data_IF_375698233707
#
_entry.id   IF_375698233707
#
_cell.length_a   1.000
_cell.length_b   1.000
_cell.length_c   1.000
_cell.angle_alpha   90.00
_cell.angle_beta   90.00
_cell.angle_gamma   90.00
#
_symmetry.space_group_name_H-M   'P 1'
#
loop_
_entity.id
_entity.type
_entity.pdbx_description
1 polymer ?
#
# COMPACT_ATOMS: atom_id res chain seq x y z
N UNK A 1 -58.39 7.12 48.47
CA UNK A 1 -57.95 5.83 48.83
C UNK A 1 -57.57 5.46 47.08
N UNK A 2 -56.38 4.55 47.04
CA UNK A 2 -55.89 4.45 45.57
C UNK A 2 -56.37 3.12 45.00
N UNK A 3 -56.82 3.07 43.49
CA UNK A 3 -56.51 1.58 43.05
C UNK A 3 -55.66 2.20 41.21
N UNK A 4 -54.43 1.83 41.62
CA UNK A 4 -53.68 1.78 39.91
C UNK A 4 -54.11 0.68 39.52
N UNK A 5 -53.95 1.00 38.22
CA UNK A 5 -53.46 0.36 37.43
C UNK A 5 -53.08 0.95 35.94
N UNK A 6 -51.88 1.03 36.09
CA UNK A 6 -51.30 1.69 34.05
C UNK A 6 -51.65 0.36 33.46
N UNK A 7 -52.36 0.68 32.03
CA UNK A 7 -52.12 -0.15 30.81
C UNK A 7 -51.16 0.66 29.78
N UNK A 8 -49.85 0.51 30.08
CA UNK A 8 -49.11 1.04 28.99
C UNK A 8 -49.46 -0.26 27.86
N UNK A 9 -49.82 0.55 26.62
CA UNK A 9 -50.01 -0.29 25.40
C UNK A 9 -48.51 -0.58 24.74
N UNK A 10 -48.34 -1.70 24.89
CA UNK A 10 -46.99 -2.23 24.46
C UNK A 10 -46.82 -1.88 22.62
N UNK A 11 -46.26 -0.71 22.15
CA UNK A 11 -45.52 -0.56 21.44
C UNK A 11 -44.51 -1.47 21.11
N UNK A 12 -44.74 -2.67 20.58
CA UNK A 12 -43.59 -3.62 19.96
C UNK A 12 -42.66 -2.86 19.49
N UNK A 13 -41.59 -2.84 20.24
CA UNK A 13 -40.40 -2.51 19.55
C UNK A 13 -39.67 -3.31 19.40
N UNK A 14 -39.91 -3.89 17.41
CA UNK A 14 -39.08 -5.06 16.71
C UNK A 14 -37.53 -4.54 17.10
N UNK A 15 -36.94 -5.09 17.75
CA UNK A 15 -35.51 -4.85 17.55
C UNK A 15 -34.76 -5.13 16.55
N UNK A 16 -34.43 -3.62 16.44
CA UNK A 16 -33.78 -3.61 14.94
C UNK A 16 -32.30 -4.46 15.18
N UNK A 17 -32.01 -5.24 14.66
CA UNK A 17 -30.86 -5.95 14.65
C UNK A 17 -29.27 -4.53 13.96
N UNK A 18 -29.18 -4.12 15.07
CA UNK A 18 -27.99 -3.64 14.87
C UNK A 18 -26.75 -4.31 14.41
N UNK A 19 -26.29 -4.77 13.68
CA UNK A 19 -25.24 -5.40 12.96
C UNK A 19 -23.74 -4.74 13.34
N UNK A 20 -22.92 -5.35 14.29
CA UNK A 20 -22.17 -5.05 14.99
C UNK A 20 -20.79 -4.97 14.27
N UNK A 21 -19.58 -4.10 13.62
CA UNK A 21 -18.64 -3.64 12.98
C UNK A 21 -18.33 -5.43 12.92
N UNK A 22 -17.82 -5.73 11.54
CA UNK A 22 -16.88 -6.89 11.47
C UNK A 22 -15.82 -6.81 11.65
N UNK A 23 -14.69 -7.21 12.47
CA UNK A 23 -13.52 -7.23 12.48
C UNK A 23 -12.38 -8.34 11.84
N UNK A 24 -11.80 -8.48 11.14
CA UNK A 24 -10.53 -8.97 10.49
C UNK A 24 -9.21 -8.94 11.35
N UNK A 25 -9.26 -10.09 12.22
CA UNK A 25 -7.43 -10.20 12.59
C UNK A 25 -6.55 -10.03 11.41
N UNK A 26 -5.13 -9.98 12.01
CA UNK A 26 -4.23 -10.64 11.19
C UNK A 26 -4.02 -11.64 10.68
N UNK A 27 -4.37 -12.56 11.47
CA UNK A 27 -5.05 -14.02 10.83
C UNK A 27 -5.76 -14.90 10.64
N UNK A 28 -6.73 -14.30 10.51
CA UNK A 28 -7.84 -14.26 9.85
C UNK A 28 -7.88 -14.05 8.15
N UNK A 29 -6.90 -12.85 8.15
CA UNK A 29 -6.70 -11.58 6.77
C UNK A 29 -5.68 -12.93 6.15
N UNK A 30 -4.87 -13.60 6.61
CA UNK A 30 -3.71 -14.30 5.79
C UNK A 30 -4.48 -15.65 5.21
N UNK A 31 -5.37 -16.15 6.00
CA UNK A 31 -6.13 -17.28 5.57
C UNK A 31 -7.61 -16.87 4.41
N UNK A 32 -7.65 -15.48 4.43
CA UNK A 32 -8.93 -15.46 3.47
C UNK A 32 -8.70 -14.81 1.63
N UNK A 33 -6.80 -13.82 1.98
CA UNK A 33 -6.80 -12.86 1.14
C UNK A 33 -4.73 -13.63 0.81
N UNK A 34 -5.37 -14.57 -0.31
CA UNK A 34 -3.66 -15.21 -0.41
C UNK A 34 -3.23 -13.86 -1.67
N UNK A 35 -1.65 -13.69 -1.85
CA UNK A 35 -1.32 -13.06 -2.69
C UNK A 35 -1.88 -13.46 -3.80
N UNK A 36 -2.22 -14.40 -4.54
CA UNK A 36 -2.34 -14.76 -5.91
C UNK A 36 -3.63 -14.30 -6.13
N UNK A 37 -4.82 -14.48 -5.09
CA UNK A 37 -6.17 -13.46 -5.13
C UNK A 37 -6.16 -12.11 -5.20
N UNK A 38 -5.47 -11.56 -4.36
CA UNK A 38 -5.26 -10.40 -4.25
C UNK A 38 -4.33 -9.87 -5.76
N UNK A 39 -3.52 -10.10 -6.34
CA UNK A 39 -2.97 -9.76 -7.66
C UNK A 39 -3.88 -9.69 -8.21
N UNK A 40 -4.84 -11.11 -9.13
CA UNK A 40 -5.69 -11.04 -9.70
C UNK A 40 -6.57 -10.07 -9.29
N UNK A 41 -7.18 -10.17 -8.36
CA UNK A 41 -8.07 -8.83 -8.44
C UNK A 41 -7.71 -7.58 -8.26
N UNK A 42 -6.33 -7.21 -7.92
CA UNK A 42 -6.08 -5.68 -8.57
C UNK A 42 -5.72 -5.38 -9.81
N UNK A 43 -5.16 -6.61 -10.27
CA UNK A 43 -4.91 -6.56 -11.80
C UNK A 43 -6.41 -6.27 -12.86
N UNK A 44 -7.32 -6.65 -12.59
CA UNK A 44 -8.86 -6.75 -12.86
C UNK A 44 -9.54 -5.69 -12.55
N UNK A 45 -9.40 -5.13 -11.24
CA UNK A 45 -10.30 -3.77 -10.50
C UNK A 45 -9.35 -2.53 -10.98
N UNK A 46 -8.63 -2.71 -10.76
CA UNK A 46 -7.66 -1.38 -10.50
C UNK A 46 -7.82 -0.33 -12.04
N UNK A 47 -7.67 -0.74 -12.99
CA UNK A 47 -8.12 0.30 -14.26
C UNK A 47 -9.42 0.75 -14.24
N UNK A 48 -10.50 0.46 -13.51
CA UNK A 48 -11.51 0.71 -13.24
C UNK A 48 -11.63 1.65 -12.11
N UNK A 49 -11.25 0.75 -11.13
CA UNK A 49 -11.46 1.49 -9.85
C UNK A 49 -10.71 3.23 -9.80
N UNK A 50 -9.28 2.92 -10.27
CA UNK A 50 -8.97 4.30 -10.80
C UNK A 50 -9.42 5.61 -11.03
N UNK A 51 -10.45 5.19 -11.67
CA UNK A 51 -11.40 6.49 -12.56
C UNK A 51 -12.20 6.88 -11.59
N UNK A 52 -13.08 6.38 -10.77
CA UNK A 52 -13.92 6.49 -9.40
C UNK A 52 -13.68 6.69 -8.47
N UNK A 53 -12.17 6.43 -8.16
CA UNK A 53 -12.06 6.52 -6.49
C UNK A 53 -11.20 7.92 -6.56
N UNK A 54 -11.57 8.51 -5.52
CA UNK A 54 -10.99 9.44 -4.99
C UNK A 54 -9.69 9.65 -3.79
N UNK A 55 -8.59 9.68 -4.16
CA UNK A 55 -8.16 9.27 -3.14
C UNK A 55 -6.50 10.87 -2.97
N UNK A 56 -6.73 11.20 -1.98
CA UNK A 56 -6.08 12.31 -1.59
C UNK A 56 -5.07 12.15 -1.35
N UNK A 57 -3.79 13.45 -1.14
CA UNK A 57 -2.16 12.64 -0.87
C UNK A 57 -2.62 12.30 0.98
N UNK A 58 -1.75 11.57 0.92
CA UNK A 58 -1.96 10.63 2.36
C UNK A 58 -1.55 11.84 2.73
N UNK A 59 -2.36 11.73 4.48
CA UNK A 59 -2.07 12.83 5.81
C UNK A 59 -0.78 12.70 6.60
N UNK A 60 0.22 13.49 6.34
CA UNK A 60 1.27 13.09 7.45
C UNK A 60 1.76 13.38 8.83
N UNK A 61 0.70 13.28 10.17
CA UNK A 61 1.15 13.90 10.76
C UNK A 61 2.85 12.96 12.10
N UNK A 62 3.46 13.94 12.14
CA UNK A 62 4.81 13.93 12.91
C UNK A 62 4.21 13.97 14.11
N UNK A 63 5.14 12.88 15.36
CA UNK A 63 4.24 12.57 16.68
C UNK A 63 5.42 12.55 17.65
N UNK A 64 6.74 11.89 17.50
CA UNK A 64 7.79 11.94 17.75
C UNK A 64 9.02 12.23 16.78
N UNK A 65 10.42 12.28 17.29
CA UNK A 65 11.46 12.51 16.07
C UNK A 65 11.34 10.86 15.20
N UNK A 66 11.97 11.09 14.68
CA UNK A 66 11.11 9.79 13.16
C UNK A 66 9.93 9.05 13.14
N UNK A 67 9.15 9.29 13.70
CA UNK A 67 7.80 8.95 13.92
C UNK A 67 6.53 9.41 13.40
N UNK A 68 5.84 8.79 13.00
CA UNK A 68 4.53 9.76 12.42
C UNK A 68 3.52 8.29 12.09
N UNK A 69 2.58 9.48 11.83
CA UNK A 69 1.21 8.93 12.07
C UNK A 69 0.83 8.94 10.07
N UNK A 70 0.35 8.08 10.09
CA UNK A 70 -0.21 8.85 8.06
C UNK A 70 -1.38 8.29 8.02
N UNK A 71 -2.35 8.69 7.42
CA UNK A 71 -3.66 8.42 7.05
C UNK A 71 -3.81 8.64 5.73
N UNK A 72 -4.46 7.59 4.97
CA UNK A 72 -4.65 7.22 3.73
C UNK A 72 -6.24 7.04 3.57
N UNK A 73 -7.00 7.91 3.24
CA UNK A 73 -8.34 8.10 2.96
C UNK A 73 -8.65 7.87 1.38
N UNK A 74 -9.90 6.78 1.10
CA UNK A 74 -9.92 6.61 0.01
C UNK A 74 -11.83 6.81 -0.27
N UNK A 75 -12.30 7.44 -1.07
CA UNK A 75 -13.91 7.02 -1.60
C UNK A 75 -14.27 7.03 -2.59
N UNK A 76 -15.84 6.53 -3.03
CA UNK A 76 -16.29 6.12 -4.26
C UNK A 76 -17.84 6.95 -4.05
N UNK A 77 -18.30 7.65 -5.26
CA UNK A 77 -19.31 7.58 -5.06
C UNK A 77 -20.26 6.95 -5.88
N UNK A 78 -19.52 6.10 -6.50
CA UNK A 78 -19.39 5.00 -7.85
C UNK A 78 -20.94 3.72 -7.17
N UNK A 79 -21.91 3.91 -7.60
CA UNK A 79 -22.64 2.24 -7.08
C UNK A 79 -22.23 0.96 -7.47
N UNK A 80 -20.79 0.89 -8.00
CA UNK A 80 -20.27 0.05 -8.51
C UNK A 80 -19.28 0.06 -6.97
N UNK A 81 -18.69 0.67 -6.88
CA UNK A 81 -17.88 0.82 -5.94
C UNK A 81 -18.21 1.94 -4.50
N UNK A 82 -19.37 1.24 -3.39
CA UNK A 82 -19.88 2.79 -2.92
C UNK A 82 -19.81 2.57 -1.32
N UNK A 83 -18.30 3.10 -1.27
CA UNK A 83 -17.16 2.57 0.06
C UNK A 83 -16.30 3.88 0.01
N UNK A 84 -16.55 4.18 1.65
CA UNK A 84 -15.29 4.88 2.00
C UNK A 84 -14.53 4.01 2.83
N UNK A 85 -13.02 4.68 2.73
CA UNK A 85 -12.42 3.18 3.91
C UNK A 85 -10.94 4.44 4.13
N UNK A 86 -10.35 4.06 5.44
CA UNK A 86 -8.85 4.93 5.32
C UNK A 86 -8.39 3.62 6.32
N UNK A 87 -7.07 3.86 5.73
CA UNK A 87 -5.72 3.39 6.22
C UNK A 87 -5.27 4.42 6.73
N UNK A 88 -5.17 3.88 8.35
CA UNK A 88 -4.57 4.40 9.18
C UNK A 88 -2.85 3.33 9.67
N UNK A 89 -1.97 4.15 9.30
CA UNK A 89 -0.61 3.63 9.23
C UNK A 89 0.39 4.61 10.50
N UNK A 90 0.80 3.84 11.59
CA UNK A 90 1.88 4.18 12.57
C UNK A 90 3.59 3.77 11.74
N UNK A 91 4.17 4.83 11.78
CA UNK A 91 5.89 4.50 11.43
C UNK A 91 6.78 5.18 12.81
N UNK A 92 7.37 3.66 13.00
CA UNK A 92 7.89 3.79 14.64
C UNK A 92 9.23 2.90 13.92
N UNK A 93 10.18 3.55 13.63
CA UNK A 93 10.87 2.93 13.32
C UNK A 93 12.23 2.37 14.46
N UNK A 94 12.29 2.77 15.36
CA UNK A 94 12.96 2.27 16.51
C UNK A 94 12.19 1.03 17.49
N UNK A 95 11.41 0.77 17.02
CA UNK A 95 9.81 -0.95 17.09
C UNK A 95 11.39 -1.32 16.83
N UNK A 96 11.76 -2.14 15.73
CA UNK A 96 12.79 -2.97 15.23
C UNK A 96 13.63 -3.49 16.08
N UNK A 97 14.23 -2.12 17.17
CA UNK A 97 15.32 -2.70 18.02
C UNK A 97 14.48 -3.55 19.47
N UNK A 98 13.52 -3.07 19.69
CA UNK A 98 12.80 -3.91 20.57
C UNK A 98 11.71 -4.82 19.71
N UNK A 99 12.39 -5.67 18.96
CA UNK A 99 11.91 -6.93 18.31
C UNK A 99 9.82 -6.71 17.98
N UNK A 100 9.80 -5.43 17.81
CA UNK A 100 8.28 -5.00 17.45
C UNK A 100 8.17 -4.41 15.81
N UNK A 101 6.95 -4.52 15.04
CA UNK A 101 7.31 -4.44 14.02
C UNK A 101 7.19 -2.43 13.81
N UNK A 102 7.95 -2.18 12.68
CA UNK A 102 8.56 -0.52 12.90
C UNK A 102 7.00 -0.11 11.35
N UNK A 103 6.45 -0.78 11.12
CA UNK A 103 4.78 -0.29 10.45
C UNK A 103 3.98 -0.90 11.37
N UNK A 104 3.13 -0.54 11.48
CA UNK A 104 1.59 -0.82 11.70
C UNK A 104 0.54 -0.41 11.01
N UNK A 105 -0.51 -1.34 10.58
CA UNK A 105 -1.73 -0.31 9.98
C UNK A 105 -2.81 -0.99 9.95
N UNK A 106 -3.79 0.06 9.94
CA UNK A 106 -5.03 -0.41 10.26
C UNK A 106 -5.92 -0.28 9.19
N UNK A 107 -6.62 -1.04 8.61
CA UNK A 107 -7.86 -0.25 7.89
C UNK A 107 -9.15 -0.29 8.33
N UNK A 108 -10.08 0.98 7.70
CA UNK A 108 -11.26 0.97 8.57
C UNK A 108 -11.98 1.49 7.00
N UNK A 109 -13.24 0.08 6.69
CA UNK A 109 -14.20 0.74 5.72
C UNK A 109 -15.62 0.60 5.94
N UNK A 110 -16.51 1.44 5.26
CA UNK A 110 -17.56 1.62 5.64
C UNK A 110 -18.49 1.42 4.26
N UNK A 111 -19.28 1.59 4.19
CA UNK A 111 -20.54 0.85 3.21
C UNK A 111 -21.28 2.39 2.79
N UNK A 112 -21.32 2.52 1.84
CA UNK A 112 -22.36 3.97 1.74
C UNK A 112 -23.50 3.24 1.13
N UNK A 113 -23.94 1.82 1.18
CA UNK A 113 -24.76 1.24 0.51
C UNK A 113 -26.29 1.14 1.47
N UNK A 114 -25.95 1.78 2.54
CA UNK A 114 -26.58 1.77 3.42
C UNK A 114 -28.20 3.33 3.22
N UNK A 115 -28.93 3.09 2.28
CA UNK A 115 -29.77 3.99 0.90
C UNK A 115 -29.59 5.38 1.50
N UNK A 116 -29.48 6.16 0.77
CA UNK A 116 -29.84 7.53 0.36
C UNK A 116 -31.41 7.48 1.33
N UNK A 117 -31.55 7.25 2.40
CA UNK A 117 -32.95 7.65 3.05
C UNK A 117 -32.28 7.23 4.76
N UNK A 118 -31.59 8.51 5.61
CA UNK A 118 -31.66 8.57 7.22
C UNK A 118 -31.62 7.48 8.09
N UNK A 119 -30.26 6.60 7.58
CA UNK A 119 -30.14 5.91 8.63
C UNK A 119 -28.50 5.54 8.30
N UNK A 120 -27.28 5.68 8.77
CA UNK A 120 -26.51 5.59 8.86
C UNK A 120 -26.04 4.42 9.77
N UNK A 121 -26.31 3.35 9.12
CA UNK A 121 -25.65 1.99 9.86
C UNK A 121 -24.80 1.25 8.63
N UNK A 122 -23.44 1.97 9.51
CA UNK A 122 -22.13 1.89 8.65
C UNK A 122 -21.89 0.59 9.04
N UNK A 123 -21.01 -1.00 8.10
CA UNK A 123 -20.63 -1.86 8.29
C UNK A 123 -19.43 -1.19 8.02
N UNK A 124 -18.68 -1.38 9.29
CA UNK A 124 -17.35 -1.29 9.78
C UNK A 124 -16.70 -2.86 9.60
N UNK A 125 -15.81 -2.51 8.80
CA UNK A 125 -14.85 -3.38 8.16
C UNK A 125 -13.11 -3.00 9.26
N UNK A 126 -12.85 -3.52 10.28
CA UNK A 126 -10.94 -3.19 10.41
C UNK A 126 -10.43 -4.17 10.56
N UNK A 127 -9.22 -3.75 9.69
CA UNK A 127 -8.19 -4.50 9.33
C UNK A 127 -6.80 -4.35 9.82
N UNK A 128 -6.00 -5.50 10.73
CA UNK A 128 -4.72 -4.64 10.90
C UNK A 128 -3.87 -5.54 10.58
N UNK A 129 -2.79 -4.73 9.96
CA UNK A 129 -1.51 -5.69 9.51
C UNK A 129 -0.24 -5.60 10.09
N UNK A 130 0.18 -6.59 10.26
CA UNK A 130 0.94 -7.21 11.72
C UNK A 130 2.57 -7.37 10.62
N UNK A 131 3.39 -7.84 11.91
CA UNK A 131 4.80 -8.22 11.17
C UNK A 131 5.00 -9.01 10.34
N UNK A 132 5.80 -8.80 9.12
CA UNK A 132 5.91 -9.89 8.09
C UNK A 132 6.77 -10.81 8.31
N UNK A 133 7.20 -12.08 8.15
CA UNK A 133 7.69 -13.23 8.60
C UNK A 133 9.05 -12.79 8.48
N UNK A 134 10.07 -13.22 9.22
CA UNK A 134 11.33 -13.54 8.89
C UNK A 134 11.83 -14.22 7.23
N UNK A 135 12.11 -13.32 6.21
CA UNK A 135 12.96 -13.86 5.16
C UNK A 135 13.71 -15.32 5.82
N UNK A 136 13.24 -16.47 4.62
CA UNK A 136 14.16 -17.42 4.69
C UNK A 136 14.10 -18.60 6.08
N UNK A 137 12.61 -19.00 6.54
CA UNK A 137 12.42 -20.46 7.11
C UNK A 137 12.20 -21.15 5.89
N UNK A 138 13.18 -22.29 5.79
CA UNK A 138 13.63 -23.22 4.92
C UNK A 138 12.23 -24.64 4.76
N UNK A 139 11.12 -23.75 4.44
CA UNK A 139 9.88 -24.53 4.11
C UNK A 139 8.74 -24.18 3.44
N UNK A 140 8.50 -23.06 3.34
CA UNK A 140 6.95 -22.03 2.88
C UNK A 140 7.34 -22.10 1.17
N UNK A 141 8.26 -22.16 0.62
CA UNK A 141 8.52 -21.84 -0.82
C UNK A 141 8.79 -23.20 -1.42
N UNK A 142 8.08 -24.13 -1.96
CA UNK A 142 8.52 -25.39 -2.63
C UNK A 142 9.18 -24.71 -3.90
N UNK A 143 10.76 -25.33 -4.21
CA UNK A 143 11.52 -25.19 -5.37
C UNK A 143 12.31 -23.23 -5.25
N UNK A 144 11.94 -22.72 -3.97
CA UNK A 144 12.60 -21.51 -4.21
C UNK A 144 14.28 -22.18 -3.11
N UNK A 145 15.35 -21.52 -3.37
CA UNK A 145 16.79 -21.34 -2.42
C UNK A 145 16.83 -19.94 -1.88
N UNK A 146 16.75 -20.24 -0.63
CA UNK A 146 17.66 -18.53 0.57
C UNK A 146 18.92 -18.88 0.77
N UNK A 147 19.74 -17.83 0.24
CA UNK A 147 21.29 -17.64 0.68
C UNK A 147 20.61 -16.05 0.94
N UNK A 148 21.93 -16.25 2.15
CA UNK A 148 22.29 -14.74 2.74
C UNK A 148 23.64 -14.33 2.32
N UNK A 149 23.89 -13.09 1.89
CA UNK A 149 25.34 -13.22 1.19
C UNK A 149 25.47 -11.59 1.96
N UNK A 150 26.98 -11.62 2.50
CA UNK A 150 27.20 -10.53 3.65
C UNK A 150 27.36 -9.09 2.92
N UNK A 151 27.37 -9.34 1.02
CA UNK A 151 27.85 -8.12 0.36
C UNK A 151 26.43 -7.64 -0.30
N UNK A 152 26.09 -6.25 -0.32
CA UNK A 152 25.20 -5.76 -1.25
C UNK A 152 25.76 -5.61 -2.26
N UNK A 153 26.78 -5.00 -2.59
CA UNK A 153 27.14 -4.62 -4.16
C UNK A 153 27.15 -5.92 -4.63
N UNK A 154 27.59 -7.17 -4.44
CA UNK A 154 27.27 -8.56 -5.12
C UNK A 154 26.04 -8.91 -5.64
N UNK A 155 25.42 -8.89 -4.62
CA UNK A 155 23.77 -9.75 -4.74
C UNK A 155 23.10 -8.43 -5.20
N UNK A 156 23.41 -7.60 -6.11
CA UNK A 156 22.73 -6.58 -6.51
C UNK A 156 22.97 -6.62 -7.96
N UNK A 157 24.45 -6.69 -8.51
CA UNK A 157 24.96 -7.28 -9.44
C UNK A 157 24.25 -8.65 -9.76
N UNK A 158 23.90 -9.49 -9.52
CA UNK A 158 23.42 -10.85 -9.84
C UNK A 158 21.86 -11.05 -10.05
N UNK A 159 21.04 -10.19 -9.38
CA UNK A 159 19.66 -10.00 -9.37
C UNK A 159 19.12 -9.45 -10.83
N UNK A 160 18.34 -10.38 -10.97
CA UNK A 160 17.62 -9.57 -12.37
C UNK A 160 16.09 -9.02 -11.99
N UNK A 161 15.66 -9.44 -10.51
CA UNK A 161 14.97 -8.46 -9.80
C UNK A 161 15.45 -8.08 -8.40
N UNK A 162 15.36 -7.11 -8.08
CA UNK A 162 16.37 -6.70 -7.24
C UNK A 162 14.92 -5.68 -6.38
N UNK A 163 14.79 -6.17 -4.69
CA UNK A 163 13.69 -5.34 -4.23
C UNK A 163 14.59 -4.53 -2.98
N UNK A 164 14.29 -3.48 -2.86
CA UNK A 164 14.63 -2.35 -1.50
C UNK A 164 13.52 -1.82 -1.30
N UNK A 165 13.31 -2.72 0.28
CA UNK A 165 12.47 -2.30 1.41
C UNK A 165 13.23 -1.80 2.43
N UNK A 166 13.89 -0.63 2.84
CA UNK A 166 14.61 -0.62 3.53
C UNK A 166 13.97 1.18 4.05
N UNK A 167 14.46 1.65 5.05
CA UNK A 167 14.47 3.06 6.10
C UNK A 167 15.85 3.46 5.58
N UNK A 168 16.36 3.42 4.82
CA UNK A 168 17.47 4.13 4.38
C UNK A 168 17.21 5.28 4.15
N UNK A 169 18.31 6.60 4.50
CA UNK A 169 18.58 7.96 4.02
C UNK A 169 19.59 8.11 2.91
N UNK A 170 20.39 6.95 2.87
CA UNK A 170 21.26 6.81 2.01
C UNK A 170 21.20 6.25 0.70
N UNK A 171 22.13 5.84 0.17
CA UNK A 171 21.68 5.04 -1.11
C UNK A 171 22.35 3.64 -0.92
N UNK A 172 21.22 3.16 -1.06
CA UNK A 172 21.81 1.41 -0.68
C UNK A 172 22.07 0.45 -2.16
N UNK A 173 21.25 0.78 -2.98
CA UNK A 173 21.16 -0.02 -4.60
C UNK A 173 22.36 1.29 -5.40
N UNK A 174 23.11 0.86 -5.67
CA UNK A 174 24.08 1.25 -6.54
C UNK A 174 24.09 1.16 -7.85
N UNK A 175 23.23 2.22 -8.87
CA UNK A 175 22.93 1.73 -10.15
C UNK A 175 24.06 1.34 -11.28
N UNK A 176 25.45 1.85 -11.05
CA UNK A 176 26.42 1.06 -12.01
C UNK A 176 26.66 -1.03 -11.00
N UNK A 177 25.77 -1.53 -10.45
CA UNK A 177 25.69 -2.57 -9.79
C UNK A 177 24.67 -3.49 -11.06
N UNK A 178 23.72 -2.57 -10.92
CA UNK A 178 22.76 -3.25 -11.97
C UNK A 178 23.14 -3.85 -13.01
N UNK A 179 22.83 -4.94 -13.36
CA UNK A 179 23.46 -6.00 -15.12
C UNK A 179 22.48 -5.25 -16.08
N UNK A 180 22.11 -5.19 -17.52
CA UNK A 180 21.53 -5.27 -17.81
C UNK A 180 20.35 -6.25 -17.85
N UNK A 181 19.20 -5.47 -18.06
CA UNK A 181 17.84 -6.21 -17.70
C UNK A 181 17.15 -6.40 -16.82
N UNK A 182 17.95 -5.71 -15.56
CA UNK A 182 17.62 -6.02 -14.21
C UNK A 182 16.18 -5.21 -13.90
N UNK A 183 15.24 -5.53 -13.18
CA UNK A 183 14.28 -4.62 -12.50
C UNK A 183 14.50 -4.18 -11.13
N UNK A 184 14.74 -3.02 -11.09
CA UNK A 184 14.81 -2.42 -9.50
C UNK A 184 13.46 -2.31 -9.01
N UNK A 185 12.65 -2.59 -8.04
CA UNK A 185 11.35 -2.43 -7.18
C UNK A 185 12.13 -1.57 -5.67
N UNK A 186 11.49 -0.72 -5.44
CA UNK A 186 11.58 0.50 -4.23
C UNK A 186 10.56 0.62 -3.52
N UNK A 187 10.52 0.41 -2.56
CA UNK A 187 9.34 0.75 -1.65
C UNK A 187 9.64 1.36 -0.24
N UNK A 188 10.71 1.69 -0.23
CA UNK A 188 10.73 1.92 1.50
C UNK A 188 10.84 3.23 1.37
N UNK A 189 11.24 3.98 0.38
CA UNK A 189 11.16 5.53 0.12
C UNK A 189 9.97 5.95 0.11
N UNK A 190 9.14 7.03 1.32
CA UNK A 190 8.31 7.33 1.25
C UNK A 190 8.04 8.82 2.11
N UNK A 191 9.52 9.41 2.38
CA UNK A 191 9.17 10.30 2.52
C UNK A 191 10.79 11.51 1.76
N UNK A 192 10.72 12.71 1.73
CA UNK A 192 11.58 13.30 1.08
C UNK A 192 13.02 13.09 1.62
N UNK A 193 13.41 12.95 2.69
CA UNK A 193 14.67 12.40 3.34
C UNK A 193 15.14 10.72 2.50
N UNK A 194 14.50 10.11 2.66
CA UNK A 194 14.70 8.39 2.24
C UNK A 194 15.29 8.29 0.75
N UNK A 195 16.13 7.34 0.89
CA UNK A 195 16.88 6.92 -0.15
C UNK A 195 17.27 5.78 -0.20
N UNK A 196 16.70 4.93 -1.49
CA UNK A 196 17.33 3.71 -1.07
C UNK A 196 18.54 3.48 -2.62
N UNK A 197 18.04 4.26 -3.52
CA UNK A 197 19.11 3.85 -4.53
C UNK A 197 19.70 4.98 -5.09
N UNK A 198 20.93 5.13 -6.05
CA UNK A 198 21.71 6.28 -6.00
C UNK A 198 20.88 7.02 -7.47
N UNK A 199 21.42 8.32 -8.11
CA UNK A 199 20.90 8.90 -9.07
C UNK A 199 21.24 8.35 -10.24
N UNK A 200 22.17 7.36 -10.19
CA UNK A 200 23.11 5.84 -11.13
C UNK A 200 21.58 5.39 -11.72
N UNK A 201 21.16 4.67 -10.53
CA UNK A 201 19.56 3.69 -10.90
C UNK A 201 18.63 4.56 -11.32
N UNK A 202 18.73 5.81 -11.24
CA UNK A 202 17.27 6.21 -11.45
C UNK A 202 18.03 6.77 -13.58
N UNK A 203 18.68 6.99 -13.50
CA UNK A 203 19.34 7.42 -14.89
C UNK A 203 19.26 6.73 -15.53
N UNK A 204 19.96 5.34 -15.58
CA UNK A 204 20.46 3.76 -16.27
C UNK A 204 18.98 3.40 -16.58
N UNK A 205 17.85 3.75 -15.64
CA UNK A 205 16.51 2.89 -15.31
C UNK A 205 15.39 3.73 -15.84
N UNK A 206 14.30 2.99 -17.03
CA UNK A 206 13.41 3.47 -17.54
C UNK A 206 12.03 3.46 -15.71
N UNK A 207 11.89 4.41 -15.18
CA UNK A 207 11.23 4.61 -13.82
C UNK A 207 9.71 4.40 -14.43
N UNK A 208 9.22 3.73 -13.89
CA UNK A 208 7.60 3.95 -13.65
C UNK A 208 7.16 3.81 -11.74
N UNK A 209 5.94 4.38 -11.39
CA UNK A 209 5.57 4.58 -10.46
C UNK A 209 4.28 4.17 -9.82
N UNK A 210 4.10 3.94 -8.83
CA UNK A 210 2.53 3.51 -8.59
C UNK A 210 1.43 3.96 -8.90
N UNK A 211 1.74 5.10 -8.30
CA UNK A 211 1.18 6.28 -8.67
C UNK A 211 1.38 8.16 -8.43
N UNK A 212 0.64 9.09 -9.04
CA UNK A 212 1.40 10.58 -8.62
C UNK A 212 1.79 10.91 -7.33
N UNK A 213 1.99 10.20 -6.38
CA UNK A 213 2.50 10.51 -5.01
C UNK A 213 3.73 10.34 -4.36
N UNK A 214 4.06 9.19 -5.57
CA UNK A 214 5.45 9.14 -5.70
C UNK A 214 6.25 10.57 -6.35
N UNK A 215 6.16 11.19 -6.76
CA UNK A 215 6.51 12.11 -7.75
C UNK A 215 7.03 13.51 -6.44
N UNK A 216 6.26 13.83 -5.34
CA UNK A 216 6.24 14.37 -4.31
C UNK A 216 6.78 13.60 -2.95
N UNK A 217 6.57 12.47 -3.10
CA UNK A 217 6.78 11.48 -1.77
C UNK A 217 8.21 11.28 -1.59
N UNK A 218 8.86 10.40 -3.08
CA UNK A 218 9.85 9.38 -2.51
C UNK A 218 11.32 10.14 -2.69
N UNK A 219 11.83 10.66 -1.58
CA UNK A 219 13.16 11.28 -1.77
C UNK A 219 13.93 10.96 -3.00
N UNK A 220 14.01 9.86 -3.52
CA UNK A 220 15.10 10.06 -4.38
C UNK A 220 14.58 10.00 -5.67
N UNK A 221 13.29 10.00 -6.06
CA UNK A 221 12.68 10.46 -7.19
C UNK A 221 12.98 12.38 -7.05
N UNK A 222 11.86 12.98 -5.88
CA UNK A 222 12.43 14.51 -5.54
C UNK A 222 13.49 14.78 -5.59
N UNK A 223 14.71 14.61 -5.30
CA UNK A 223 16.01 14.60 -5.33
C UNK A 223 16.87 14.75 -6.70
N UNK A 224 16.32 13.40 -6.93
CA UNK A 224 16.72 13.35 -8.58
C UNK A 224 16.25 14.34 -9.69
N UNK A 225 14.94 14.93 -9.33
CA UNK A 225 14.20 15.91 -10.29
C UNK A 225 15.16 17.29 -9.68
N UNK A 226 15.38 17.87 -8.84
CA UNK A 226 16.33 18.85 -8.12
C UNK A 226 17.00 18.60 -8.58
N UNK A 227 18.24 17.91 -8.61
CA UNK A 227 19.48 17.33 -9.38
C UNK A 227 19.80 17.36 -11.06
N UNK A 228 18.33 17.40 -11.35
CA UNK A 228 18.15 17.62 -13.04
C UNK A 228 18.58 16.03 -13.28
N UNK A 229 18.42 15.00 -12.79
CA UNK A 229 18.94 13.39 -13.19
C UNK A 229 18.04 12.85 -14.35
N UNK A 230 16.80 13.32 -13.67
CA UNK A 230 15.67 12.83 -14.58
C UNK A 230 14.35 13.86 -14.51
N UNK A 231 13.23 14.36 -15.59
CA UNK A 231 12.26 15.13 -15.34
C UNK A 231 11.13 14.63 -15.01
N UNK A 232 10.19 15.19 -14.79
CA UNK A 232 8.81 14.35 -14.48
C UNK A 232 8.20 13.80 -15.77
N UNK A 233 8.86 14.66 -16.87
CA UNK A 233 7.99 13.94 -18.18
C UNK A 233 8.34 12.98 -18.63
N UNK A 234 9.66 12.66 -18.08
CA UNK A 234 10.31 11.52 -18.65
C UNK A 234 10.34 9.98 -17.90
N UNK A 235 9.52 10.34 -16.63
CA UNK A 235 8.70 8.99 -16.18
C UNK A 235 7.96 8.17 -17.22
N UNK A 236 7.94 7.14 -17.25
CA UNK A 236 7.27 6.04 -18.57
C UNK A 236 5.99 5.51 -17.83
N UNK A 237 5.73 5.67 -16.93
CA UNK A 237 4.27 5.42 -16.48
C UNK A 237 3.88 4.97 -15.42
N UNK A 238 2.25 5.31 -14.46
CA UNK A 238 2.00 4.90 -13.38
C UNK A 238 1.57 2.94 -13.63
N UNK A 239 1.45 2.39 -12.24
CA UNK A 239 1.02 1.30 -12.17
C UNK A 239 -0.54 1.03 -13.14
N UNK A 240 -1.15 1.86 -12.92
CA UNK A 240 -2.84 2.08 -13.72
C UNK A 240 -2.46 1.75 -14.83
N UNK A 241 -2.26 2.99 -16.00
CA UNK A 241 -1.20 2.50 -17.19
C UNK A 241 -0.73 1.57 -17.63
N UNK A 242 0.18 1.26 -16.71
CA UNK A 242 0.76 -0.17 -17.50
C UNK A 242 -0.04 -1.07 -17.27
N UNK A 243 -0.84 -1.27 -16.29
CA UNK A 243 -1.90 -2.43 -16.63
C UNK A 243 -3.40 -2.26 -17.61
N UNK A 244 -3.24 -0.89 -17.81
CA UNK A 244 -4.48 -0.60 -18.94
C UNK A 244 -3.71 -0.77 -20.22
N UNK A 245 -2.40 -1.19 -20.52
CA UNK A 245 -1.56 -1.05 -21.37
C UNK A 245 -1.65 0.03 -22.11
N UNK A 246 -1.62 1.60 -21.78
CA UNK A 246 -1.82 2.90 -21.66
C UNK A 246 -0.16 3.20 -22.12
N UNK A 247 0.93 2.56 -21.51
CA UNK A 247 2.12 2.61 -21.09
C UNK A 247 3.14 1.35 -21.94
N UNK A 248 3.70 1.50 -22.51
CA UNK A 248 4.37 0.34 -22.64
C UNK A 248 5.67 0.68 -21.52
N UNK A 249 5.72 -1.26 -20.94
CA UNK A 249 7.13 -1.41 -19.97
C UNK A 249 7.95 -1.32 -20.55
N UNK A 250 8.90 -2.42 -20.04
CA UNK A 250 9.89 -2.84 -20.89
C UNK A 250 9.82 -3.11 -22.27
N UNK A 251 10.89 -2.50 -22.86
CA UNK A 251 11.21 -2.48 -24.45
C UNK A 251 12.30 -3.27 -24.97
N UNK A 252 12.91 -3.62 -23.69
CA UNK A 252 13.94 -4.58 -24.58
C UNK A 252 14.89 -5.90 -23.33
N UNK A 253 15.27 -6.68 -23.94
CA UNK A 253 15.97 -7.42 -23.03
C UNK A 253 17.17 -6.72 -22.10
N UNK A 254 17.85 -5.94 -22.25
CA UNK A 254 18.97 -5.37 -22.04
C UNK A 254 18.87 -4.29 -20.73
N UNK A 255 17.26 -3.29 -20.99
CA UNK A 255 16.69 -2.52 -20.24
C UNK A 255 16.81 -2.62 -19.25
N UNK A 256 16.99 -1.78 -18.31
CA UNK A 256 16.94 -1.35 -16.80
C UNK A 256 15.45 -1.06 -16.30
N UNK A 257 14.77 -1.55 -15.65
CA UNK A 257 13.07 -1.04 -15.14
C UNK A 257 13.65 -0.83 -13.71
N UNK A 258 12.95 0.60 -13.59
CA UNK A 258 13.05 1.16 -12.07
C UNK A 258 11.60 1.33 -11.67
N UNK A 259 10.99 0.46 -10.70
CA UNK A 259 9.62 0.61 -10.31
C UNK A 259 9.43 1.45 -8.67
N UNK A 260 9.00 2.33 -8.64
CA UNK A 260 9.16 3.21 -7.39
C UNK A 260 7.74 3.34 -6.47
N UNK A 261 7.47 2.76 -5.59
CA UNK A 261 6.33 2.32 -5.25
C UNK A 261 6.03 3.50 -3.37
N UNK A 262 5.20 4.34 -3.38
CA UNK A 262 5.11 4.85 -2.00
C UNK A 262 3.93 4.31 -1.35
N UNK A 263 3.12 3.91 -2.07
CA UNK A 263 1.61 3.23 -1.40
C UNK A 263 0.56 4.24 -1.63
N UNK A 264 -0.52 3.30 -2.21
CA UNK A 264 -1.93 4.31 -2.96
C UNK A 264 -2.41 3.67 -1.85
N UNK A 265 -3.71 4.49 -1.72
CA UNK A 265 -5.14 4.46 -1.24
C UNK A 265 -5.76 3.63 -1.73
N UNK A 266 -5.79 3.84 -3.02
CA UNK A 266 -6.40 2.71 -4.24
C UNK A 266 -6.48 1.35 -3.87
N UNK A 267 -4.94 0.74 -4.04
CA UNK A 267 -5.17 -0.19 -3.32
C UNK A 267 -5.22 -0.86 -2.18
N UNK A 268 -5.09 -0.14 -1.38
CA UNK A 268 -6.09 -0.53 0.36
C UNK A 268 -7.75 -0.84 -0.05
N UNK A 269 -7.86 0.46 -0.49
CA UNK A 269 -9.55 -0.05 -0.66
C UNK A 269 -9.64 -0.97 -1.76
N UNK A 270 -9.19 -1.38 -2.42
CA UNK A 270 -9.59 -2.94 -3.81
C UNK A 270 -9.19 -3.78 -3.02
N UNK A 271 -8.33 -3.91 -1.49
CA UNK A 271 -8.12 -4.93 -1.32
C UNK A 271 -9.03 -5.30 0.31
N UNK A 272 -9.48 -4.34 0.80
CA UNK A 272 -10.33 -4.61 1.56
C UNK A 272 -11.92 -4.90 1.77
N UNK A 273 -11.97 -4.57 -0.28
CA UNK A 273 -13.33 -4.86 -0.70
C UNK A 273 -13.26 -6.57 -1.22
N UNK A 274 -12.79 -6.80 -1.42
CA UNK A 274 -11.95 -8.08 -1.92
C UNK A 274 -12.62 -9.12 -0.75
N UNK A 275 -12.65 -9.07 0.70
CA UNK A 275 -12.83 -9.54 1.53
C UNK A 275 -14.22 -10.10 1.54
#
# INVERSE_FOLDING_TARGET
MAATTNKDEAISTSASSSSSPVFISTETLFTILTHHTLMNHLQSTLPKASTILQTPIRQHHSLFPSSSLLLMPSWSSSPSLPYIGVKLVTHFPQNSSINLPGVQGSYVLFSLASKYLARHDSEVLVMNSGKGDKFGQSGEFGGVSFEGCGCLDEVVGFGDIVSCATNSETPLVKGVRLKGGAHLDLVGSFKPSMMECDDEAIRRGKVFVDNEAALVEAGELVGAFERGVIKRDEIGGSLVELVRGDKVGRSSSEQITVFMSVGSAVVDMLAAVCL
#
